data_IF_562436849216
#
_entry.id   IF_562436849216
#
_cell.length_a   1.000
_cell.length_b   1.000
_cell.length_c   1.000
_cell.angle_alpha   90.00
_cell.angle_beta   90.00
_cell.angle_gamma   90.00
#
_symmetry.space_group_name_H-M   'P 1'
#
loop_
_entity.id
_entity.type
_entity.pdbx_description
1 polymer ?
#
# COMPACT_ATOMS: atom_id res chain seq x y z
N UNK A 1 30.54 2.80 -21.02
CA UNK A 1 30.66 2.88 -19.53
C UNK A 1 30.78 3.99 -18.72
N UNK A 2 30.06 4.87 -17.95
CA UNK A 2 30.16 5.72 -16.97
C UNK A 2 30.03 5.46 -15.35
N UNK A 3 31.03 5.05 -15.16
CA UNK A 3 30.69 4.78 -13.56
C UNK A 3 29.96 5.31 -12.69
N UNK A 4 29.34 4.35 -12.14
CA UNK A 4 28.35 5.74 -11.26
C UNK A 4 29.26 6.81 -10.33
N UNK A 5 29.02 7.74 -10.35
CA UNK A 5 29.65 9.04 -9.49
C UNK A 5 28.72 8.92 -7.99
N UNK A 6 29.00 7.74 -7.19
CA UNK A 6 28.66 7.44 -5.71
C UNK A 6 29.71 7.64 -5.35
N UNK A 7 30.14 8.96 -4.42
CA UNK A 7 31.52 9.66 -3.59
C UNK A 7 31.37 8.46 -2.58
N UNK A 8 32.09 7.49 -1.66
CA UNK A 8 32.27 6.40 -0.79
C UNK A 8 31.31 7.59 0.43
N UNK A 9 31.64 8.82 0.92
CA UNK A 9 30.82 9.27 2.15
C UNK A 9 29.40 9.43 1.86
N UNK A 10 28.57 9.48 0.69
CA UNK A 10 27.28 10.00 0.28
C UNK A 10 26.32 8.64 0.48
N UNK A 11 26.87 7.54 0.21
CA UNK A 11 26.24 6.19 0.43
C UNK A 11 25.16 6.34 1.42
N UNK A 12 25.66 6.29 3.00
CA UNK A 12 24.68 6.02 4.11
C UNK A 12 23.79 7.39 4.23
N UNK A 13 23.93 8.50 3.77
CA UNK A 13 22.93 9.50 3.42
C UNK A 13 21.74 9.29 2.41
N UNK A 14 22.33 8.81 1.28
CA UNK A 14 21.41 7.92 0.13
C UNK A 14 20.09 7.14 0.81
N UNK A 15 20.88 6.13 1.25
CA UNK A 15 20.28 5.15 2.19
C UNK A 15 19.20 5.15 3.02
N UNK A 16 19.55 6.52 3.65
CA UNK A 16 18.51 7.26 4.57
C UNK A 16 17.33 8.16 4.16
N UNK A 17 17.62 8.84 3.01
CA UNK A 17 17.08 9.27 1.81
C UNK A 17 15.94 8.13 1.79
N UNK A 18 16.13 7.13 1.04
CA UNK A 18 15.41 5.90 0.50
C UNK A 18 14.34 5.27 0.83
N UNK A 19 15.20 5.45 2.34
CA UNK A 19 14.31 4.62 3.50
C UNK A 19 13.65 5.49 4.10
N UNK A 20 13.78 7.10 3.76
CA UNK A 20 12.71 8.03 4.67
C UNK A 20 11.34 8.24 3.58
N UNK A 21 12.01 7.91 2.31
CA UNK A 21 11.21 7.92 1.07
C UNK A 21 9.93 6.98 1.42
N UNK A 22 10.58 5.60 1.66
CA UNK A 22 10.04 4.17 1.57
C UNK A 22 8.79 4.24 2.94
N UNK A 23 9.20 4.82 4.06
CA UNK A 23 8.41 5.14 4.75
C UNK A 23 6.81 6.26 4.83
N UNK A 24 7.52 7.38 4.49
CA UNK A 24 6.80 8.25 3.95
C UNK A 24 5.39 8.26 3.24
N UNK A 25 5.75 6.90 2.07
CA UNK A 25 4.47 6.46 1.34
C UNK A 25 3.83 5.46 2.14
N UNK A 26 3.63 5.21 3.40
CA UNK A 26 2.74 4.52 4.70
C UNK A 26 2.08 5.28 5.19
N UNK A 27 3.26 6.08 5.85
CA UNK A 27 3.01 7.08 6.86
C UNK A 27 1.63 7.76 7.14
N UNK A 28 0.97 8.20 6.04
CA UNK A 28 -0.17 9.25 6.21
C UNK A 28 -1.31 7.57 6.26
N UNK A 29 -1.46 6.67 5.91
CA UNK A 29 -2.35 5.72 6.16
C UNK A 29 -2.47 5.14 7.71
N UNK A 30 -1.50 5.16 8.27
CA UNK A 30 -1.51 4.11 9.57
C UNK A 30 -1.30 4.90 10.49
N UNK A 31 -0.30 6.17 10.27
CA UNK A 31 -0.65 6.52 11.61
C UNK A 31 -1.63 7.90 11.81
N UNK A 32 -2.24 8.06 11.17
CA UNK A 32 -3.50 8.77 11.82
C UNK A 32 -4.60 7.75 12.03
N UNK A 33 -4.44 6.61 12.24
CA UNK A 33 -6.11 5.57 12.51
C UNK A 33 -5.32 5.92 14.16
N UNK A 34 -4.93 5.74 15.01
CA UNK A 34 -5.73 6.36 16.14
C UNK A 34 -6.00 7.59 16.54
N UNK A 35 -6.01 8.34 15.48
CA UNK A 35 -6.47 9.65 15.88
C UNK A 35 -8.16 9.77 15.36
N UNK A 36 -8.48 8.95 14.37
CA UNK A 36 -10.51 8.67 14.24
C UNK A 36 -11.02 9.40 15.56
N UNK A 37 -11.43 9.26 16.49
CA UNK A 37 -11.77 9.54 17.17
C UNK A 37 -11.72 10.96 17.40
N UNK A 38 -10.38 11.76 17.66
CA UNK A 38 -10.53 13.56 17.50
C UNK A 38 -10.82 13.83 16.37
N UNK A 39 -10.48 13.20 14.87
CA UNK A 39 -11.09 14.06 13.79
C UNK A 39 -12.33 13.72 13.38
N UNK A 40 -12.87 13.09 14.30
CA UNK A 40 -14.13 12.77 14.14
C UNK A 40 -14.90 13.61 14.84
N UNK A 41 -14.31 13.91 16.25
CA UNK A 41 -15.23 15.27 17.39
C UNK A 41 -14.80 16.54 16.63
N UNK A 42 -13.16 16.95 15.87
CA UNK A 42 -13.26 17.94 15.47
C UNK A 42 -14.13 18.26 14.17
N UNK A 43 -14.37 17.74 13.21
CA UNK A 43 -15.23 17.82 12.18
C UNK A 43 -16.52 17.69 12.35
N UNK A 44 -17.01 17.20 13.67
CA UNK A 44 -18.49 16.67 13.82
C UNK A 44 -19.06 15.74 12.51
N UNK A 45 -17.77 15.08 12.66
CA UNK A 45 -18.24 14.15 11.23
C UNK A 45 -18.75 12.29 12.16
N UNK A 46 -19.23 10.99 11.43
CA UNK A 46 -18.74 9.78 11.76
C UNK A 46 -17.51 9.23 11.56
N UNK A 47 -17.01 8.34 12.32
CA UNK A 47 -15.80 7.74 12.73
C UNK A 47 -15.60 6.97 10.69
N UNK A 48 -16.53 6.70 10.03
CA UNK A 48 -17.13 6.48 9.25
C UNK A 48 -16.44 7.70 7.99
N UNK A 49 -17.08 8.53 7.95
CA UNK A 49 -16.64 9.52 7.54
C UNK A 49 -15.04 9.77 7.28
N UNK A 50 -14.68 9.83 8.52
CA UNK A 50 -13.41 9.66 8.61
C UNK A 50 -11.89 8.44 7.74
N UNK A 51 -13.10 7.37 8.20
CA UNK A 51 -12.68 6.03 6.93
C UNK A 51 -12.07 6.55 5.91
N UNK A 52 -13.77 7.57 5.29
CA UNK A 52 -13.30 7.73 3.72
C UNK A 52 -12.34 8.59 3.46
N UNK A 53 -11.26 9.29 4.19
CA UNK A 53 -10.49 10.32 4.24
C UNK A 53 -9.01 9.43 3.52
N UNK A 54 -8.91 8.21 4.59
CA UNK A 54 -7.98 7.14 3.76
C UNK A 54 -8.52 6.15 2.73
N UNK A 55 -9.68 5.52 2.52
CA UNK A 55 -10.04 5.28 1.11
C UNK A 55 -9.62 6.27 -0.23
N UNK A 56 -9.75 7.60 -0.14
CA UNK A 56 -9.71 8.95 -1.04
C UNK A 56 -8.42 8.99 -1.09
N UNK A 57 -7.59 8.54 0.17
CA UNK A 57 -6.19 8.81 0.08
C UNK A 57 -5.57 7.86 -1.00
N UNK A 58 -5.64 6.22 -0.52
CA UNK A 58 -5.29 5.49 -1.18
C UNK A 58 -5.56 5.52 -2.80
N UNK A 59 -6.64 6.28 -3.31
CA UNK A 59 -7.47 6.21 -5.02
C UNK A 59 -6.43 7.41 -5.00
N UNK A 60 -5.95 8.11 -4.60
CA UNK A 60 -4.60 9.67 -5.20
C UNK A 60 -3.90 9.05 -5.06
N UNK A 61 -3.20 8.33 -4.28
CA UNK A 61 -1.69 7.70 -4.81
C UNK A 61 -2.07 6.55 -5.83
N UNK A 62 -3.25 5.81 -6.23
CA UNK A 62 -3.38 4.86 -7.31
C UNK A 62 -2.95 6.29 -8.75
N UNK A 63 -3.95 7.27 -8.27
CA UNK A 63 -3.66 8.05 -9.71
C UNK A 63 -2.69 8.50 -10.37
N UNK A 64 -1.69 9.44 -9.03
CA UNK A 64 -0.70 9.86 -9.02
C UNK A 64 0.25 8.90 -9.82
N UNK A 65 0.83 7.35 -8.95
CA UNK A 65 1.79 6.27 -9.68
C UNK A 65 0.87 6.04 -11.25
N UNK A 66 0.37 6.23 -11.72
CA UNK A 66 -0.20 6.18 -13.29
C UNK A 66 0.92 7.23 -13.84
N UNK A 67 0.84 8.48 -13.02
CA UNK A 67 1.54 9.53 -13.81
C UNK A 67 3.11 9.34 -13.65
N UNK A 68 3.46 9.00 -12.51
CA UNK A 68 4.79 9.40 -11.83
C UNK A 68 5.44 8.32 -12.72
N UNK A 69 5.46 7.36 -13.12
CA UNK A 69 6.41 6.45 -14.08
C UNK A 69 6.59 7.40 -15.18
N UNK A 70 5.62 7.56 -16.37
CA UNK A 70 6.05 8.28 -17.52
C UNK A 70 6.82 9.47 -17.06
N UNK A 71 6.22 10.38 -16.73
CA UNK A 71 6.79 11.80 -15.95
C UNK A 71 7.95 12.03 -15.53
N UNK A 72 8.62 10.84 -14.55
CA UNK A 72 9.90 10.69 -14.06
C UNK A 72 11.13 10.34 -15.21
N UNK A 73 10.89 10.01 -16.15
CA UNK A 73 11.03 9.74 -17.30
C UNK A 73 11.55 10.95 -18.59
N UNK A 74 10.79 11.47 -18.14
CA UNK A 74 10.97 13.18 -19.42
C UNK A 74 11.33 13.99 -18.23
N UNK A 75 10.48 14.36 -17.56
CA UNK A 75 11.50 15.51 -16.17
C UNK A 75 12.34 15.20 -15.28
N UNK A 76 12.97 14.17 -15.56
CA UNK A 76 14.41 13.44 -14.29
C UNK A 76 13.50 13.18 -13.29
N UNK A 77 13.95 11.99 -12.34
CA UNK A 77 13.42 11.50 -11.01
C UNK A 77 13.41 12.13 -9.71
N UNK A 78 14.47 13.31 -10.17
CA UNK A 78 14.98 14.62 -8.98
C UNK A 78 13.78 15.64 -8.96
N UNK A 79 13.31 16.18 -9.95
CA UNK A 79 12.38 16.93 -10.44
C UNK A 79 11.25 16.88 -10.32
N UNK A 80 10.63 15.39 -10.33
CA UNK A 80 9.08 15.12 -10.08
C UNK A 80 9.33 14.32 -8.52
N UNK A 81 10.15 13.89 -8.25
CA UNK A 81 10.24 13.61 -6.69
C UNK A 81 10.24 15.02 -5.67
N UNK A 82 11.13 16.42 -6.28
CA UNK A 82 11.01 17.46 -5.26
C UNK A 82 9.25 18.07 -5.96
N UNK A 83 8.79 18.44 -6.83
CA UNK A 83 7.51 18.52 -6.94
C UNK A 83 6.48 17.52 -6.54
N UNK A 84 7.05 16.45 -6.35
CA UNK A 84 5.71 15.29 -5.76
C UNK A 84 5.88 15.85 -4.11
N UNK A 85 7.10 15.88 -3.69
CA UNK A 85 7.37 16.06 -2.53
C UNK A 85 6.41 17.55 -1.76
N UNK A 86 6.73 18.27 -2.83
CA UNK A 86 6.24 20.05 -2.26
C UNK A 86 4.84 19.98 -2.32
N UNK A 87 3.96 19.16 -3.04
CA UNK A 87 2.87 19.03 -3.56
C UNK A 87 1.94 18.28 -1.87
N UNK A 88 2.86 16.71 -1.80
CA UNK A 88 2.49 16.58 -0.41
C UNK A 88 2.49 17.42 0.94
N UNK A 89 3.41 17.90 0.92
CA UNK A 89 3.68 19.01 2.12
C UNK A 89 2.76 19.79 2.12
N UNK A 90 2.32 20.40 1.20
CA UNK A 90 1.19 21.78 0.62
C UNK A 90 -0.61 20.74 1.18
N UNK A 91 -0.36 19.58 0.53
CA UNK A 91 -1.91 19.20 1.13
C UNK A 91 -1.43 18.43 2.75
N UNK A 92 -0.34 18.19 3.26
CA UNK A 92 -0.35 18.08 4.73
C UNK A 92 -1.01 19.02 5.34
N UNK A 93 -0.59 20.34 5.35
CA UNK A 93 -0.12 21.57 5.62
C UNK A 93 -1.39 22.39 5.72
N UNK A 94 -2.25 22.17 4.88
CA UNK A 94 -3.89 22.39 4.47
C UNK A 94 -4.61 21.21 5.32
N UNK A 95 -4.08 20.49 5.30
CA UNK A 95 -5.25 19.02 6.46
C UNK A 95 -4.86 19.71 7.55
N UNK A 96 -3.91 20.52 7.99
CA UNK A 96 -3.39 20.89 9.92
C UNK A 96 -4.40 22.37 9.94
N UNK A 97 -4.75 22.90 8.66
CA UNK A 97 -5.16 24.38 8.89
C UNK A 97 -6.46 24.91 8.83
N UNK A 98 -7.14 23.65 8.21
CA UNK A 98 -8.67 23.76 8.02
C UNK A 98 -8.97 23.04 8.78
N UNK A 99 -10.64 24.06 9.05
CA UNK A 99 -11.48 23.18 10.10
C UNK A 99 -12.80 22.92 9.10
N UNK A 100 -12.69 22.79 8.20
CA UNK A 100 -13.99 22.15 6.92
C UNK A 100 -13.71 20.89 6.77
N UNK A 101 -14.31 19.77 6.66
CA UNK A 101 -14.11 18.48 6.83
C UNK A 101 -14.01 18.30 5.04
N UNK A 102 -14.74 19.42 4.23
CA UNK A 102 -14.73 18.84 3.01
C UNK A 102 -12.94 19.54 2.30
N UNK A 103 -12.74 20.39 2.93
CA UNK A 103 -11.26 21.01 2.36
C UNK A 103 -10.51 20.17 3.00
N UNK A 104 -10.55 19.11 4.32
CA UNK A 104 -9.68 18.15 4.98
C UNK A 104 -9.62 17.65 3.35
N UNK A 105 -10.86 17.09 3.29
CA UNK A 105 -10.72 15.30 1.83
C UNK A 105 -9.95 15.93 0.59
N UNK A 106 -10.05 17.18 0.44
CA UNK A 106 -9.37 17.82 -0.99
C UNK A 106 -8.30 17.38 -0.43
N UNK A 107 -7.44 18.42 0.71
CA UNK A 107 -6.49 18.51 1.06
C UNK A 107 -5.77 16.91 1.02
N UNK A 108 -6.59 15.78 1.76
CA UNK A 108 -5.91 14.86 1.65
C UNK A 108 -5.74 13.91 0.23
N UNK A 109 -6.51 14.28 -0.84
CA UNK A 109 -6.08 14.11 -2.23
C UNK A 109 -5.13 14.72 -2.56
N UNK A 110 -4.76 16.06 -2.46
CA UNK A 110 -3.86 16.70 -2.60
C UNK A 110 -2.48 16.07 -2.30
N UNK A 111 -2.40 15.64 -0.86
CA UNK A 111 -1.46 15.06 -0.32
C UNK A 111 -0.83 13.41 -0.81
N UNK A 112 -1.85 13.58 -1.41
CA UNK A 112 -1.91 11.42 -1.65
C UNK A 112 -1.10 11.82 -3.59
N UNK A 113 -1.86 12.47 -3.86
CA UNK A 113 -1.42 12.97 -5.19
C UNK A 113 0.35 13.16 -5.26
N UNK A 114 0.69 13.72 -4.14
CA UNK A 114 2.22 14.08 -4.31
C UNK A 114 2.88 12.79 -3.37
N UNK A 115 2.19 12.36 -2.65
CA UNK A 115 2.69 10.95 -2.55
C UNK A 115 3.06 9.85 -3.05
N UNK A 116 2.36 9.81 -4.02
CA UNK A 116 2.79 8.62 -5.35
C UNK A 116 4.08 9.10 -5.74
N UNK A 117 4.87 9.77 -5.67
CA UNK A 117 6.26 9.99 -6.00
C UNK A 117 7.09 9.05 -4.93
N UNK A 118 6.82 8.83 -4.07
CA UNK A 118 7.80 8.21 -2.79
C UNK A 118 8.02 6.57 -3.64
N UNK A 119 7.62 6.30 -4.98
CA UNK A 119 7.36 5.10 -5.10
C UNK A 119 9.12 5.18 -6.09
N UNK A 120 9.32 6.07 -6.74
CA UNK A 120 10.09 6.85 -7.59
C UNK A 120 11.92 6.14 -6.06
N UNK A 121 11.64 6.22 -5.12
CA UNK A 121 12.58 4.87 -4.17
C UNK A 121 13.17 3.82 -4.86
N UNK A 122 12.20 3.17 -5.09
CA UNK A 122 12.37 2.01 -6.06
C UNK A 122 13.23 1.89 -7.43
N UNK A 123 13.41 2.95 -8.20
CA UNK A 123 13.54 3.29 -9.22
C UNK A 123 15.03 3.73 -9.03
N UNK A 124 15.34 4.78 -7.99
CA UNK A 124 16.52 5.51 -7.57
C UNK A 124 17.67 4.43 -6.77
N UNK A 125 16.70 3.45 -6.62
CA UNK A 125 17.64 2.28 -5.91
C UNK A 125 18.45 1.37 -7.26
N UNK A 126 17.78 1.37 -8.81
CA UNK A 126 18.11 1.00 -9.45
C UNK A 126 19.30 1.43 -10.59
N UNK A 127 18.77 2.91 -10.36
CA UNK A 127 19.81 3.73 -10.94
C UNK A 127 21.46 4.37 -9.84
N UNK A 128 21.21 4.52 -8.95
CA UNK A 128 22.00 4.76 -8.37
C UNK A 128 22.92 3.15 -7.38
N UNK A 129 22.95 2.04 -7.60
CA UNK A 129 22.99 0.87 -7.11
C UNK A 129 22.68 -0.35 -7.84
N UNK A 130 24.27 -0.74 -7.84
CA UNK A 130 24.19 -2.04 -8.69
C UNK A 130 24.25 -3.35 -8.14
N UNK A 131 24.66 -4.96 -8.53
CA UNK A 131 24.74 -5.65 -8.81
C UNK A 131 24.18 -6.45 -6.90
N UNK A 132 24.97 -7.05 -6.35
CA UNK A 132 24.59 -7.53 -5.28
C UNK A 132 24.14 -6.23 -4.09
N UNK A 133 24.64 -5.08 -4.23
CA UNK A 133 24.32 -4.04 -3.22
C UNK A 133 22.61 -3.11 -3.26
N UNK A 134 22.54 -3.72 -4.82
CA UNK A 134 20.99 -3.20 -5.15
C UNK A 134 20.07 -4.05 -4.82
N UNK A 135 20.21 -5.01 -4.66
CA UNK A 135 19.48 -6.31 -4.18
C UNK A 135 18.95 -6.39 -2.73
N UNK A 136 20.50 -6.11 -1.86
CA UNK A 136 20.36 -5.79 -0.05
C UNK A 136 19.48 -5.01 -0.01
N UNK A 137 19.76 -3.47 -0.84
CA UNK A 137 18.75 -2.48 -0.43
C UNK A 137 17.30 -2.71 -0.61
N UNK A 138 17.42 -3.52 -1.78
CA UNK A 138 15.76 -3.82 -1.92
C UNK A 138 15.22 -4.43 -1.10
N UNK A 139 15.81 -5.17 -0.62
CA UNK A 139 15.33 -6.75 0.68
C UNK A 139 14.98 -5.56 1.89
N UNK A 140 16.01 -5.09 2.20
CA UNK A 140 16.17 -3.65 3.85
C UNK A 140 15.37 -3.23 3.38
N UNK A 141 14.88 -2.05 2.49
CA UNK A 141 13.46 -1.06 2.51
C UNK A 141 12.20 -1.95 2.67
N UNK A 142 12.12 -3.09 1.84
CA UNK A 142 11.22 -3.85 1.75
C UNK A 142 10.68 -4.25 3.30
N UNK A 143 11.84 -5.05 4.03
CA UNK A 143 11.79 -5.15 5.40
C UNK A 143 11.52 -3.87 6.19
N UNK A 144 12.12 -2.55 6.41
CA UNK A 144 11.69 -1.81 6.87
C UNK A 144 10.70 -1.66 6.66
N UNK A 145 9.84 -1.06 5.85
CA UNK A 145 8.81 -0.75 5.17
C UNK A 145 7.82 -1.62 5.83
N UNK A 146 7.94 -3.30 6.24
CA UNK A 146 7.04 -4.08 6.99
C UNK A 146 7.30 -3.98 8.39
N UNK A 147 8.03 -3.65 8.43
CA UNK A 147 8.20 -3.25 10.26
C UNK A 147 7.44 -1.86 10.33
N UNK A 148 7.47 -0.95 9.74
CA UNK A 148 6.70 0.10 10.00
C UNK A 148 5.70 0.21 9.58
N UNK A 149 5.00 -0.20 9.26
CA UNK A 149 3.25 -0.68 8.87
C UNK A 149 2.61 -1.42 10.38
N UNK A 150 3.73 -1.93 10.89
CA UNK A 150 3.37 -2.86 11.84
C UNK A 150 3.71 -2.18 13.23
N UNK A 151 4.60 -0.77 13.09
CA UNK A 151 4.59 -0.02 14.08
C UNK A 151 4.03 1.44 14.41
N UNK A 152 3.73 1.66 13.47
CA UNK A 152 2.87 3.33 12.68
C UNK A 152 1.82 3.70 13.52
N UNK A 153 0.73 2.30 13.67
CA UNK A 153 -0.28 3.26 14.94
C UNK A 153 0.56 3.22 15.93
N UNK A 154 1.19 2.62 16.89
CA UNK A 154 1.60 2.85 18.29
C UNK A 154 2.32 4.54 17.65
N UNK A 155 3.34 5.01 17.05
CA UNK A 155 3.83 5.61 16.93
C UNK A 155 2.82 7.14 16.72
N UNK A 156 1.61 6.69 16.11
CA UNK A 156 0.51 7.63 15.64
C UNK A 156 -0.42 7.49 17.06
N UNK A 157 -0.37 6.52 18.16
CA UNK A 157 -0.59 6.98 19.92
C UNK A 157 0.01 8.20 19.99
N UNK A 158 1.27 7.68 20.22
CA UNK A 158 1.87 8.85 20.91
C UNK A 158 1.95 10.53 19.75
N UNK A 159 1.62 10.30 18.81
CA UNK A 159 1.80 11.86 18.37
C UNK A 159 0.50 12.07 18.79
N UNK A 160 -0.63 11.46 18.55
CA UNK A 160 -1.86 12.03 19.48
C UNK A 160 -1.76 12.66 20.18
N UNK A 161 -1.51 11.41 21.44
CA UNK A 161 -1.01 11.95 23.08
C UNK A 161 -0.46 13.56 22.66
N UNK A 162 0.85 13.49 22.38
CA UNK A 162 1.78 14.71 22.71
C UNK A 162 1.49 16.05 21.49
N UNK A 163 0.50 16.11 20.56
CA UNK A 163 0.81 17.33 19.70
C UNK A 163 -1.33 17.08 19.04
N UNK A 164 -2.09 16.21 19.60
CA UNK A 164 -3.27 15.61 19.02
C UNK A 164 -3.53 15.35 17.73
N UNK A 165 -4.31 15.06 16.99
CA UNK A 165 -4.32 14.40 15.67
C UNK A 165 -3.68 15.19 14.54
N UNK A 166 -3.39 16.45 15.15
CA UNK A 166 -2.61 17.62 13.46
C UNK A 166 -1.02 17.20 14.00
N UNK A 167 -0.79 16.00 15.10
CA UNK A 167 0.88 15.64 15.36
C UNK A 167 1.16 14.94 13.82
N UNK A 168 0.35 13.44 13.58
CA UNK A 168 0.69 13.13 12.41
C UNK A 168 0.79 13.90 11.19
N UNK A 169 0.40 14.64 10.84
CA UNK A 169 0.30 15.80 9.63
C UNK A 169 1.74 16.59 9.78
N UNK A 170 1.74 16.95 10.41
CA UNK A 170 3.01 17.80 11.75
C UNK A 170 4.33 17.44 11.28
N UNK A 171 4.73 16.22 11.68
CA UNK A 171 5.84 15.07 11.48
C UNK A 171 5.88 14.75 10.15
N UNK A 172 4.82 14.26 9.35
CA UNK A 172 4.80 14.10 8.07
C UNK A 172 5.28 15.03 7.24
N UNK A 173 5.15 16.44 7.70
CA UNK A 173 5.69 18.23 6.86
C UNK A 173 6.91 17.90 7.47
N UNK A 174 7.49 17.94 8.44
CA UNK A 174 8.95 17.78 9.24
C UNK A 174 9.86 16.82 8.47
N UNK A 175 9.27 15.72 8.57
CA UNK A 175 10.16 14.64 7.37
C UNK A 175 10.35 14.62 5.90
N UNK A 176 9.39 15.25 5.16
CA UNK A 176 8.88 15.74 3.85
C UNK A 176 9.97 16.78 3.71
N UNK A 177 10.16 18.16 4.28
CA UNK A 177 10.92 19.11 4.18
C UNK A 177 12.53 18.80 4.34
N UNK A 178 12.86 17.72 5.64
CA UNK A 178 14.18 16.71 5.40
C UNK A 178 14.53 16.19 4.21
N UNK A 179 13.27 15.04 3.54
CA UNK A 179 13.23 14.26 2.42
C UNK A 179 13.63 15.31 1.13
N UNK A 180 13.19 16.55 1.42
CA UNK A 180 13.33 17.70 0.60
C UNK A 180 14.44 17.96 0.35
N UNK A 181 15.16 18.80 1.10
CA UNK A 181 16.75 19.19 1.20
C UNK A 181 17.48 18.13 0.91
N UNK A 182 17.08 16.98 1.53
CA UNK A 182 18.30 15.34 1.25
C UNK A 182 17.99 15.24 -0.21
N UNK A 183 17.18 15.43 -0.54
CA UNK A 183 17.21 15.28 -2.28
C UNK A 183 17.74 16.37 -2.96
N UNK A 184 17.78 17.41 -2.54
CA UNK A 184 18.26 18.32 -3.27
C UNK A 184 20.00 17.93 -3.44
N UNK A 185 20.34 17.81 -2.65
CA UNK A 185 22.41 17.60 -2.22
C UNK A 185 22.44 16.54 -2.73
N UNK A 186 21.69 15.00 -1.99
CA UNK A 186 22.53 14.11 -2.88
C UNK A 186 21.46 13.72 -4.14
N UNK A 187 20.96 14.01 -4.99
CA UNK A 187 20.49 13.35 -6.01
C UNK A 187 21.21 14.55 -7.27
N UNK A 188 21.65 13.71 -7.80
CA UNK A 188 22.20 14.64 -9.08
C UNK A 188 20.94 15.00 -9.91
N UNK A 189 21.06 16.37 -10.84
CA UNK A 189 20.50 16.28 -11.96
C UNK A 189 20.69 15.66 -13.33
N UNK A 190 20.69 14.35 -13.41
CA UNK A 190 21.01 13.19 -14.04
C UNK A 190 20.10 13.52 -15.20
N UNK A 191 20.38 14.16 -16.00
CA UNK A 191 19.61 14.81 -17.27
C UNK A 191 18.52 13.41 -17.79
N UNK A 192 17.27 13.37 -17.60
CA UNK A 192 16.93 12.10 -18.25
C UNK A 192 17.44 11.67 -19.31
N UNK A 193 17.39 10.42 -19.53
CA UNK A 193 18.32 9.36 -20.48
C UNK A 193 18.45 10.16 -21.91
N UNK A 194 19.75 10.43 -22.13
CA UNK A 194 19.94 11.17 -23.56
C UNK A 194 19.62 10.25 -25.03
N UNK A 195 18.07 9.72 -24.68
CA UNK A 195 17.17 9.37 -25.84
C UNK A 195 15.76 9.58 -25.31
N UNK A 196 15.19 10.82 -25.63
CA UNK A 196 13.52 10.55 -25.37
C UNK A 196 12.99 9.54 -26.78
N UNK A 197 13.29 8.38 -26.22
CA UNK A 197 12.70 7.39 -27.31
C UNK A 197 11.06 8.24 -26.44
N UNK A 198 10.22 8.79 -27.62
CA UNK A 198 9.04 8.93 -27.65
C UNK A 198 8.26 7.32 -27.47
N UNK A 199 8.44 7.55 -25.79
CA UNK A 199 7.88 5.87 -25.26
C UNK A 199 6.20 5.98 -25.80
N UNK A 200 6.04 5.34 -26.59
CA UNK A 200 3.87 5.52 -27.04
C UNK A 200 3.92 4.83 -25.46
N UNK A 201 3.20 5.62 -23.92
CA UNK A 201 3.00 4.95 -23.11
C UNK A 201 1.55 4.68 -23.40
N UNK A 202 0.86 5.32 -23.96
CA UNK A 202 -0.43 4.77 -23.98
C UNK A 202 -0.28 3.09 -24.73
N UNK A 203 0.83 3.02 -25.99
CA UNK A 203 0.56 1.79 -26.16
C UNK A 203 1.40 0.61 -25.55
N UNK A 204 2.27 1.20 -24.69
CA UNK A 204 2.91 0.74 -23.68
C UNK A 204 1.60 0.03 -22.73
N UNK A 205 0.83 0.71 -21.64
CA UNK A 205 -0.39 0.60 -21.17
C UNK A 205 -1.09 -0.52 -21.77
N UNK A 206 -1.90 -0.18 -23.18
CA UNK A 206 -2.38 -0.85 -24.28
C UNK A 206 -2.26 -2.20 -24.27
N UNK A 207 -0.96 -2.35 -24.33
CA UNK A 207 -0.23 -3.59 -24.65
C UNK A 207 -0.16 -4.64 -23.50
N UNK A 208 0.02 -3.99 -22.37
CA UNK A 208 0.46 -4.87 -21.22
C UNK A 208 -1.22 -4.79 -20.51
N UNK A 209 -2.24 -3.89 -20.39
CA UNK A 209 -3.52 -4.44 -19.56
C UNK A 209 -4.64 -4.76 -21.22
N UNK A 210 -4.00 -5.25 -22.15
CA UNK A 210 -5.02 -6.00 -22.94
C UNK A 210 -4.39 -7.05 -22.68
N UNK A 211 -3.30 -7.90 -22.45
CA UNK A 211 -3.38 -9.33 -21.34
C UNK A 211 -4.08 -9.84 -20.63
N UNK A 212 -5.38 -10.76 -21.07
CA UNK A 212 -6.01 -11.16 -19.84
C UNK A 212 -5.26 -11.33 -18.86
N UNK A 213 -4.02 -12.39 -18.68
CA UNK A 213 -3.46 -13.06 -18.01
C UNK A 213 -3.03 -12.06 -16.93
N UNK A 214 -2.13 -11.11 -17.34
CA UNK A 214 -1.87 -10.38 -17.15
C UNK A 214 -2.68 -9.50 -15.85
N UNK A 215 -3.80 -8.81 -16.67
CA UNK A 215 -4.91 -8.40 -15.63
C UNK A 215 -5.68 -8.70 -14.57
N UNK A 216 -5.93 -10.61 -14.64
CA UNK A 216 -5.76 -11.49 -13.93
C UNK A 216 -5.33 -11.59 -12.72
N UNK A 217 -3.91 -11.50 -12.71
CA UNK A 217 -3.00 -11.79 -11.82
C UNK A 217 -2.89 -11.03 -11.23
N UNK A 218 -3.10 -9.75 -11.41
CA UNK A 218 -3.13 -7.81 -11.09
C UNK A 218 -4.14 -7.82 -10.17
N UNK A 219 -5.00 -8.15 -10.91
CA UNK A 219 -6.65 -8.04 -9.78
C UNK A 219 -6.67 -8.73 -8.70
N UNK A 220 -5.78 -10.75 -8.62
CA UNK A 220 -6.04 -10.73 -7.97
C UNK A 220 -4.98 -10.63 -6.87
N UNK A 221 -4.14 -10.58 -7.03
CA UNK A 221 -3.22 -9.39 -6.24
C UNK A 221 -4.03 -8.30 -5.28
N UNK A 222 -4.89 -7.52 -6.44
CA UNK A 222 -5.80 -6.00 -5.95
C UNK A 222 -6.63 -7.12 -4.70
N UNK A 223 -7.35 -7.57 -5.05
CA UNK A 223 -8.92 -8.46 -4.88
C UNK A 223 -7.93 -8.84 -2.89
N UNK A 224 -6.97 -9.35 -3.20
CA UNK A 224 -6.41 -9.95 -1.86
C UNK A 224 -5.91 -8.87 -1.14
N UNK A 225 -5.53 -8.51 -1.93
CA UNK A 225 -4.81 -6.45 -1.20
C UNK A 225 -5.74 -5.59 -0.09
N UNK A 226 -6.85 -5.94 -0.95
CA UNK A 226 -8.09 -5.10 -0.58
C UNK A 226 -8.84 -5.86 0.41
N UNK A 227 -8.56 -7.01 1.08
CA UNK A 227 -8.60 -7.96 2.80
C UNK A 227 -8.19 -7.34 3.73
N UNK A 228 -7.16 -6.95 3.14
CA UNK A 228 -6.08 -6.37 4.21
C UNK A 228 -6.25 -4.91 4.54
N UNK A 229 -6.62 -4.16 3.49
CA UNK A 229 -6.55 -2.79 3.30
C UNK A 229 -7.67 -2.26 3.84
N UNK A 230 -8.81 -3.11 3.47
CA UNK A 230 -10.13 -2.72 3.79
C UNK A 230 -10.23 -2.81 5.65
N UNK A 231 -9.87 -4.11 6.33
CA UNK A 231 -9.53 -3.96 7.37
C UNK A 231 -9.03 -3.07 8.01
N UNK A 232 -7.96 -2.54 7.58
CA UNK A 232 -6.72 -1.36 8.59
C UNK A 232 -7.85 -0.30 8.74
N UNK A 233 -8.44 0.01 7.34
CA UNK A 233 -9.33 1.54 7.42
C UNK A 233 -10.34 1.51 8.26
N UNK A 234 -11.12 -0.06 8.12
CA UNK A 234 -12.14 0.05 9.37
C UNK A 234 -11.68 -0.16 11.05
N UNK A 235 -10.70 -0.76 11.10
CA UNK A 235 -9.99 -1.26 12.36
C UNK A 235 -10.42 -0.29 13.32
N UNK A 236 -10.24 0.93 12.97
CA UNK A 236 -10.67 2.30 14.50
C UNK A 236 -12.21 1.99 14.69
N UNK A 237 -12.86 2.18 13.68
CA UNK A 237 -14.23 2.02 13.71
C UNK A 237 -14.64 0.73 14.89
N UNK A 238 -13.96 -0.61 14.38
CA UNK A 238 -14.69 -1.82 15.01
C UNK A 238 -13.79 -1.70 16.11
N UNK A 239 -12.75 -1.19 16.82
CA UNK A 239 -11.65 -1.45 17.90
C UNK A 239 -12.19 -0.47 18.96
N UNK A 240 -11.56 0.77 18.65
CA UNK A 240 -12.73 1.98 19.60
C UNK A 240 -13.32 2.41 19.40
N UNK A 241 -14.78 2.70 18.22
CA UNK A 241 -15.95 3.21 18.60
C UNK A 241 -16.66 1.88 18.93
N UNK A 242 -16.65 1.06 18.43
CA UNK A 242 -17.73 -0.57 18.65
C UNK A 242 -17.23 -1.17 19.86
N UNK A 243 -15.69 -1.39 19.96
CA UNK A 243 -15.85 -1.96 21.32
C UNK A 243 -14.65 -1.43 22.49
N UNK A 244 -14.94 -0.21 22.57
CA UNK A 244 -14.09 1.11 23.11
C UNK A 244 -12.90 0.83 23.64
N UNK A 245 -12.14 0.19 22.53
CA UNK A 245 -10.55 0.27 23.10
C UNK A 245 -9.82 1.53 23.26
N UNK A 246 -9.35 1.18 24.22
CA UNK A 246 -7.61 2.80 24.35
C UNK A 246 -7.53 2.54 23.03
N UNK A 247 -6.95 3.97 22.51
CA UNK A 247 -5.90 4.11 21.45
C UNK A 247 -4.73 3.29 21.57
N UNK A 248 -3.85 2.91 22.79
CA UNK A 248 -2.67 2.22 23.08
C UNK A 248 -3.13 0.90 22.69
N UNK A 249 -4.74 -0.03 23.72
CA UNK A 249 -4.87 -1.31 23.15
C UNK A 249 -5.24 -1.31 21.96
N UNK A 250 -5.83 -0.63 20.89
CA UNK A 250 -5.86 -0.71 19.92
C UNK A 250 -4.62 -0.54 19.03
N UNK A 251 -3.40 0.46 19.35
CA UNK A 251 -2.45 0.11 18.57
C UNK A 251 -1.74 -1.20 18.74
N UNK A 252 -1.48 -2.05 20.43
CA UNK A 252 -1.20 -3.14 20.16
C UNK A 252 -1.45 -3.93 19.54
N UNK A 253 -2.51 -4.28 19.36
CA UNK A 253 -3.48 -5.08 18.57
C UNK A 253 -3.42 -5.05 17.32
N UNK A 254 -3.05 -4.09 16.86
CA UNK A 254 -2.67 -3.54 15.49
C UNK A 254 -0.75 -4.08 15.37
N UNK A 255 -0.17 -3.72 16.29
CA UNK A 255 1.25 -4.20 16.05
C UNK A 255 1.02 -5.96 15.96
N UNK A 256 0.70 -6.77 17.03
CA UNK A 256 0.61 -8.21 16.69
C UNK A 256 -0.23 -8.60 15.20
N UNK A 257 -0.89 -7.85 14.30
CA UNK A 257 -1.17 -8.21 13.51
C UNK A 257 -0.07 -7.72 12.51
N UNK A 258 0.71 -6.64 12.76
CA UNK A 258 1.39 -6.41 12.02
C UNK A 258 2.78 -7.36 11.96
N UNK A 259 2.95 -7.81 13.01
CA UNK A 259 3.84 -8.97 13.17
C UNK A 259 3.42 -10.32 12.68
N UNK A 260 1.90 -10.46 12.24
CA UNK A 260 1.44 -11.55 11.23
C UNK A 260 2.02 -11.40 10.17
N UNK A 261 1.37 -10.05 9.39
CA UNK A 261 2.54 -9.95 8.32
C UNK A 261 3.68 -10.11 7.90
N UNK A 262 4.67 -9.82 8.77
CA UNK A 262 6.41 -10.05 9.09
C UNK A 262 6.20 -11.46 8.43
N UNK A 263 5.57 -12.27 9.21
CA UNK A 263 5.34 -13.72 9.31
C UNK A 263 4.87 -14.20 8.25
N UNK A 264 3.90 -13.89 8.05
CA UNK A 264 3.16 -14.45 6.59
C UNK A 264 4.08 -14.20 5.47
N UNK A 265 4.59 -13.27 5.48
CA UNK A 265 5.77 -13.06 4.11
C UNK A 265 7.02 -13.72 4.24
N UNK A 266 7.43 -14.14 5.57
CA UNK A 266 8.32 -15.22 5.57
C UNK A 266 7.90 -16.62 5.48
N UNK A 267 6.56 -16.81 5.63
CA UNK A 267 6.06 -17.91 4.93
C UNK A 267 5.96 -17.94 3.68
N UNK A 268 5.56 -16.80 3.24
CA UNK A 268 5.48 -16.98 1.26
C UNK A 268 7.16 -17.55 0.98
N UNK A 269 7.94 -16.54 1.67
CA UNK A 269 9.33 -16.51 1.11
C UNK A 269 9.51 -18.27 1.52
N UNK A 270 9.07 -18.91 2.45
CA UNK A 270 10.06 -20.52 2.35
C UNK A 270 8.89 -21.27 1.60
N UNK A 271 7.38 -21.11 1.47
CA UNK A 271 6.61 -22.12 0.43
C UNK A 271 7.25 -21.48 -1.01
N UNK A 272 7.92 -20.67 -1.84
CA UNK A 272 8.54 -20.34 -2.82
C UNK A 272 9.30 -21.03 -3.29
N UNK A 273 9.42 -21.69 -2.43
CA UNK A 273 11.43 -22.28 -2.74
C UNK A 273 10.50 -24.21 -2.82
N UNK A 274 9.16 -24.42 -2.20
CA UNK A 274 9.03 -25.46 -1.92
C UNK A 274 7.21 -26.08 -3.40
N UNK A 275 6.32 -24.83 -3.48
CA UNK A 275 5.24 -25.57 -4.36
C UNK A 275 5.30 -23.70 -5.34
N UNK A 276 4.58 -23.88 -6.68
CA UNK A 276 5.09 -23.89 -7.75
C UNK A 276 4.09 -22.15 -6.87
N UNK A 277 4.21 -21.28 -7.96
CA UNK A 277 3.33 -20.11 -8.09
C UNK A 277 1.92 -20.28 -7.47
N UNK A 278 1.20 -21.08 -8.80
CA UNK A 278 -0.03 -21.37 -9.05
C UNK A 278 -0.80 -22.14 -7.57
N UNK A 279 0.10 -22.81 -6.73
CA UNK A 279 -0.84 -23.52 -5.82
C UNK A 279 -0.37 -22.17 -4.63
N UNK A 280 0.54 -21.16 -4.45
CA UNK A 280 0.61 -20.66 -3.73
C UNK A 280 -0.48 -19.61 -3.73
N UNK A 281 -0.58 -19.01 -5.02
CA UNK A 281 -2.21 -18.20 -5.17
C UNK A 281 -3.37 -18.81 -4.54
N UNK A 282 -3.61 -20.15 -5.19
CA UNK A 282 -4.76 -20.59 -4.50
C UNK A 282 -4.55 -21.07 -3.15
N UNK A 283 -3.94 -21.13 -2.39
CA UNK A 283 -3.57 -21.51 -0.67
C UNK A 283 -3.72 -20.01 -0.21
N UNK A 284 -3.16 -19.12 -1.02
CA UNK A 284 -3.32 -18.04 -0.15
C UNK A 284 -4.47 -17.41 0.09
N UNK A 285 -5.81 -17.25 -1.60
CA UNK A 285 -6.51 -16.81 -1.32
C UNK A 285 -7.83 -18.22 -0.56
N UNK A 286 -7.56 -19.06 -0.54
CA UNK A 286 -8.15 -20.49 0.64
C UNK A 286 -7.74 -19.57 1.93
N UNK A 287 -6.98 -19.17 2.15
CA UNK A 287 -6.64 -18.89 3.58
C UNK A 287 -7.67 -17.78 4.21
N UNK A 288 -7.72 -16.40 2.80
CA UNK A 288 -8.37 -15.70 2.72
C UNK A 288 -10.01 -16.31 3.25
N UNK A 289 -10.05 -17.17 2.14
CA UNK A 289 -12.09 -17.70 2.63
C UNK A 289 -11.91 -18.33 3.55
N UNK A 290 -11.15 -18.68 4.63
CA UNK A 290 -10.96 -19.48 5.67
C UNK A 290 -11.58 -18.25 6.42
N UNK A 291 -10.44 -17.19 6.85
CA UNK A 291 -10.57 -16.05 7.26
C UNK A 291 -12.33 -15.65 7.46
N UNK A 292 -12.51 -15.85 6.08
CA UNK A 292 -14.36 -14.95 6.55
C UNK A 292 -14.90 -15.74 6.74
N UNK A 293 -15.38 -17.31 6.73
CA UNK A 293 -15.86 -18.28 7.18
C UNK A 293 -15.54 -18.20 8.81
N UNK A 294 -14.26 -17.88 9.30
CA UNK A 294 -13.98 -18.39 10.55
C UNK A 294 -14.71 -17.02 11.46
N UNK A 295 -14.73 -15.73 10.48
CA UNK A 295 -14.97 -14.46 11.20
C UNK A 295 -16.74 -14.47 11.28
N UNK A 296 -17.55 -15.40 10.10
CA UNK A 296 -18.93 -15.45 10.67
C UNK A 296 -19.24 -16.57 11.56
N UNK A 297 -18.50 -17.45 11.35
CA UNK A 297 -18.53 -18.06 12.65
C UNK A 297 -18.19 -18.08 13.83
N UNK A 298 -17.12 -17.04 14.69
CA UNK A 298 -16.69 -16.74 15.17
C UNK A 298 -17.89 -15.68 16.37
N UNK A 299 -18.25 -14.66 15.26
CA UNK A 299 -19.40 -13.48 15.31
C UNK A 299 -20.16 -14.17 15.31
N UNK A 300 -20.91 -15.30 15.19
CA UNK A 300 -22.51 -15.95 15.13
C UNK A 300 -22.57 -16.69 16.67
N UNK A 301 -21.34 -17.02 17.10
CA UNK A 301 -21.23 -17.94 18.38
C UNK A 301 -20.75 -17.05 19.53
N UNK A 302 -20.19 -15.71 19.40
CA UNK A 302 -19.21 -15.23 19.97
C UNK A 302 -19.63 -13.81 20.10
N UNK A 303 -20.05 -12.97 19.32
CA UNK A 303 -20.43 -12.02 19.24
C UNK A 303 -19.18 -11.26 18.57
N UNK A 304 -18.75 -9.90 18.58
CA UNK A 304 -17.97 -8.71 18.68
C UNK A 304 -17.40 -8.59 20.04
N UNK A 305 -15.69 -9.07 19.23
CA UNK A 305 -14.98 -8.71 20.32
C UNK A 305 -13.14 -9.13 19.66
N UNK A 306 -12.21 -8.48 20.18
CA UNK A 306 -11.23 -7.88 19.75
C UNK A 306 -10.65 -9.64 19.03
N UNK A 307 -10.43 -10.54 19.55
CA UNK A 307 -10.27 -12.05 19.35
C UNK A 307 -11.23 -12.48 18.13
N UNK A 308 -12.91 -12.18 17.98
CA UNK A 308 -13.11 -12.78 17.17
C UNK A 308 -13.02 -11.92 15.43
N UNK A 309 -12.35 -10.67 15.58
CA UNK A 309 -11.79 -10.30 14.08
C UNK A 309 -10.19 -10.26 14.22
N UNK A 310 -9.38 -10.09 15.48
CA UNK A 310 -8.48 -10.52 15.47
C UNK A 310 -7.59 -11.54 14.91
N UNK A 311 -7.94 -12.74 15.07
CA UNK A 311 -7.64 -14.06 14.94
C UNK A 311 -8.02 -14.17 13.28
N UNK A 312 -8.92 -14.24 12.87
CA UNK A 312 -9.32 -14.51 11.75
C UNK A 312 -8.54 -13.67 10.76
N UNK A 313 -8.38 -12.16 11.11
CA UNK A 313 -7.44 -11.40 10.22
C UNK A 313 -6.03 -11.35 10.37
N UNK A 314 -5.71 -12.12 10.88
CA UNK A 314 -4.21 -12.85 11.03
C UNK A 314 -3.70 -14.07 10.17
N UNK A 315 -5.16 -14.99 10.00
CA UNK A 315 -5.05 -15.83 8.88
C UNK A 315 -5.24 -15.04 7.48
N UNK A 316 -6.38 -14.20 7.57
CA UNK A 316 -6.22 -13.17 6.04
C UNK A 316 -5.37 -12.61 5.78
N UNK A 317 -4.14 -11.82 6.75
CA UNK A 317 -3.24 -11.60 6.24
C UNK A 317 -1.99 -12.54 5.91
N UNK A 318 -1.46 -13.61 6.25
CA UNK A 318 -1.07 -14.36 6.01
C UNK A 318 -1.12 -15.61 4.37
N UNK A 319 -2.45 -15.62 4.30
CA UNK A 319 -3.11 -15.59 3.06
C UNK A 319 -2.43 -14.54 1.77
N UNK A 320 -3.03 -13.35 2.50
CA UNK A 320 -2.69 -11.71 1.40
C UNK A 320 -1.11 -12.40 0.87
N UNK A 321 -0.60 -12.22 2.29
CA UNK A 321 1.42 -12.07 1.48
C UNK A 321 1.42 -13.11 0.58
N UNK A 322 0.76 -14.43 0.52
CA UNK A 322 1.41 -15.57 -0.11
C UNK A 322 0.56 -15.33 -1.22
N UNK A 323 -0.70 -15.34 -1.63
CA UNK A 323 -1.14 -15.10 -2.85
C UNK A 323 -0.78 -13.84 -3.71
N UNK A 324 -0.44 -12.23 -2.97
CA UNK A 324 -0.40 -11.39 -3.59
C UNK A 324 1.40 -11.94 -4.34
N UNK A 325 2.35 -12.11 -3.35
CA UNK A 325 3.55 -12.56 -3.76
C UNK A 325 4.01 -13.26 -5.10
N UNK A 326 2.86 -14.28 -5.27
CA UNK A 326 2.79 -15.08 -6.09
C UNK A 326 2.48 -14.46 -7.38
N UNK A 327 1.43 -13.83 -7.15
CA UNK A 327 0.23 -13.34 -8.06
C UNK A 327 1.34 -12.15 -9.11
N UNK A 328 1.92 -11.77 -8.09
CA UNK A 328 2.85 -10.12 -8.47
C UNK A 328 3.95 -10.89 -9.55
N UNK A 329 4.53 -11.90 -9.08
CA UNK A 329 5.76 -12.79 -9.62
C UNK A 329 5.45 -12.99 -10.71
N UNK A 330 4.00 -13.41 -11.17
CA UNK A 330 3.25 -14.15 -12.33
C UNK A 330 3.37 -12.93 -13.20
N UNK A 331 2.68 -11.92 -12.87
CA UNK A 331 2.20 -10.96 -13.24
C UNK A 331 3.67 -9.88 -14.15
N UNK A 332 4.31 -10.04 -13.14
CA UNK A 332 5.70 -9.28 -13.79
C UNK A 332 6.27 -10.03 -15.13
N UNK A 333 7.01 -11.73 -14.66
CA UNK A 333 7.26 -12.79 -15.76
C UNK A 333 6.44 -12.57 -16.50
N UNK A 334 5.40 -12.04 -17.58
CA UNK A 334 4.10 -12.06 -18.76
C UNK A 334 5.21 -10.70 -19.72
N UNK A 335 5.64 -9.84 -18.81
CA UNK A 335 6.22 -8.66 -19.84
C UNK A 335 7.70 -7.98 -19.26
N UNK A 336 8.68 -8.73 -18.64
CA UNK A 336 9.92 -8.29 -18.41
C UNK A 336 10.25 -7.22 -18.87
N UNK A 337 10.67 -6.71 -20.23
CA UNK A 337 10.81 -5.63 -20.65
C UNK A 337 10.34 -4.48 -20.53
N UNK A 338 8.87 -4.51 -20.14
CA UNK A 338 8.01 -3.64 -19.26
C UNK A 338 7.64 -3.17 -18.24
N UNK A 339 9.03 -4.06 -17.76
CA UNK A 339 8.63 -4.33 -15.93
C UNK A 339 8.15 -2.85 -15.09
N UNK A 340 8.96 -1.76 -15.76
CA UNK A 340 8.00 -0.45 -14.98
C UNK A 340 6.42 -0.19 -15.14
N UNK A 341 6.02 -0.12 -16.29
CA UNK A 341 4.70 0.00 -16.75
C UNK A 341 4.02 -1.40 -16.22
N UNK A 342 4.45 -2.37 -16.32
CA UNK A 342 3.96 -3.62 -15.58
C UNK A 342 3.51 -3.51 -14.07
N UNK A 343 4.77 -3.07 -13.19
CA UNK A 343 4.48 -2.63 -11.63
C UNK A 343 3.38 -1.50 -11.86
N UNK A 344 3.32 -0.07 -12.49
CA UNK A 344 2.89 0.82 -12.50
C UNK A 344 1.19 0.47 -12.90
N UNK A 345 1.17 -0.78 -13.76
CA UNK A 345 -0.08 -0.88 -13.81
C UNK A 345 -1.04 -1.66 -12.94
N UNK A 346 0.07 -2.45 -12.27
CA UNK A 346 -0.34 -3.33 -11.14
C UNK A 346 -0.74 -2.20 -9.78
N UNK A 347 0.16 -1.58 -9.06
CA UNK A 347 0.01 -0.72 -8.14
C UNK A 347 -1.25 0.56 -8.26
N UNK A 348 -1.53 1.03 -9.57
CA UNK A 348 -3.06 1.17 -9.58
C UNK A 348 -3.98 0.57 -9.26
N UNK A 349 -4.12 -0.84 -9.53
CA UNK A 349 -5.03 -1.60 -9.78
C UNK A 349 -5.17 -2.07 -7.73
N UNK A 350 -4.28 -2.19 -7.45
CA UNK A 350 -3.95 -2.58 -6.18
C UNK A 350 -4.64 -1.52 -5.53
N UNK A 351 -4.85 -0.34 -5.39
CA UNK A 351 -5.31 1.10 -4.45
C UNK A 351 -6.50 1.23 -5.05
N UNK A 352 -6.82 1.25 -6.33
CA UNK A 352 -8.31 1.36 -6.88
C UNK A 352 -8.87 0.26 -5.94
N UNK A 353 -9.02 -0.70 -6.23
CA UNK A 353 -9.88 -1.89 -5.67
C UNK A 353 -9.57 -1.81 -4.11
N UNK A 354 -8.58 -1.51 -3.60
CA UNK A 354 -8.28 -1.26 -1.75
C UNK A 354 -9.37 -0.21 -1.37
N UNK A 355 -9.33 1.01 -2.17
CA UNK A 355 -10.00 2.64 -1.59
C UNK A 355 -11.23 2.19 -2.35
N UNK A 356 -12.09 1.51 -3.18
CA UNK A 356 -12.95 1.48 -3.45
C UNK A 356 -13.90 0.49 -2.60
N UNK A 357 -13.21 -0.48 -2.19
CA UNK A 357 -13.06 -2.13 -1.15
C UNK A 357 -13.75 -1.33 -0.16
N UNK A 358 -12.52 -0.67 0.35
CA UNK A 358 -12.59 0.22 1.85
C UNK A 358 -13.87 1.49 2.21
N UNK A 359 -13.79 2.17 1.34
CA UNK A 359 -14.57 2.84 1.21
C UNK A 359 -16.12 2.16 1.30
N UNK A 360 -16.24 1.33 0.38
CA UNK A 360 -17.57 0.46 0.49
C UNK A 360 -18.01 -0.01 1.42
N UNK A 361 -17.32 -0.63 2.33
CA UNK A 361 -17.66 -1.28 3.65
C UNK A 361 -17.80 -0.02 4.53
N UNK A 362 -16.51 1.07 4.55
CA UNK A 362 -16.74 2.32 5.35
C UNK A 362 -18.28 3.21 5.57
N UNK A 363 -18.55 2.95 4.33
CA UNK A 363 -20.09 3.49 4.18
C UNK A 363 -21.53 3.09 3.70
N UNK A 364 -20.81 1.48 4.14
CA UNK A 364 -22.26 0.76 4.75
C UNK A 364 -22.84 1.11 5.85
N UNK A 365 -24.39 0.82 6.45
CA UNK A 365 -25.37 0.44 7.22
C UNK A 365 -25.06 -0.98 8.40
N UNK A 366 -24.73 -1.52 7.63
CA UNK A 366 -24.55 -3.01 8.12
C UNK A 366 -23.62 -2.72 8.96
N UNK A 367 -23.86 -4.08 9.65
CA UNK A 367 -22.60 -4.47 11.08
C UNK A 367 -21.05 -4.76 10.36
N UNK A 368 -19.93 -3.74 10.46
CA UNK A 368 -19.03 -3.44 10.00
C UNK A 368 -18.32 -5.20 9.66
N UNK A 369 -18.51 -5.97 11.38
CA UNK A 369 -17.59 -7.19 11.22
C UNK A 369 -18.25 -8.17 10.37
N UNK A 370 -19.76 -8.69 9.90
CA UNK A 370 -20.56 -8.93 8.91
C UNK A 370 -19.91 -8.82 7.72
N UNK A 371 -19.93 -7.48 7.66
CA UNK A 371 -19.55 -6.56 5.88
C UNK A 371 -18.33 -7.20 5.75
N UNK A 372 -16.66 -7.08 6.51
CA UNK A 372 -15.76 -7.72 6.45
C UNK A 372 -16.00 -9.34 6.05
N UNK A 373 -16.45 -9.86 6.25
CA UNK A 373 -16.16 -11.21 6.86
C UNK A 373 -16.96 -11.51 5.30
N UNK A 374 -18.12 -10.90 4.91
CA UNK A 374 -18.52 -11.15 3.46
C UNK A 374 -17.87 -10.87 1.96
N UNK A 375 -16.84 -10.19 2.43
CA UNK A 375 -16.07 -9.06 1.96
C UNK A 375 -14.46 -9.95 1.48
N UNK A 376 -14.45 -10.80 2.62
CA UNK A 376 -13.13 -11.94 2.62
C UNK A 376 -13.79 -12.79 1.70
N UNK A 377 -15.06 -13.45 1.89
CA UNK A 377 -15.37 -14.10 1.33
C UNK A 377 -15.53 -14.19 -0.23
N UNK A 378 -16.07 -12.85 -0.87
CA UNK A 378 -16.62 -12.98 -1.67
C UNK A 378 -14.93 -12.47 -2.71
N UNK A 379 -13.88 -11.80 -2.13
CA UNK A 379 -13.46 -11.43 -3.03
C UNK A 379 -12.06 -12.35 -2.54
N UNK A 380 -12.29 -13.54 -2.16
CA UNK A 380 -11.83 -14.46 -1.70
C UNK A 380 -12.03 -15.79 -2.96
N UNK A 381 -13.08 -15.88 -3.17
CA UNK A 381 -14.16 -16.80 -3.91
C UNK A 381 -13.76 -16.11 -5.72
N UNK A 382 -13.94 -14.56 -5.91
CA UNK A 382 -13.67 -13.86 -6.93
C UNK A 382 -12.38 -13.92 -7.58
N UNK A 383 -11.14 -14.00 -6.49
CA UNK A 383 -9.90 -14.04 -6.89
C UNK A 383 -9.64 -15.82 -7.59
N UNK A 384 -10.04 -16.97 -6.82
CA UNK A 384 -9.91 -18.44 -6.43
C UNK A 384 -10.80 -18.57 -8.63
N UNK A 385 -11.41 -17.77 -8.67
CA UNK A 385 -12.80 -18.10 -9.86
C UNK A 385 -11.82 -17.71 -11.10
N UNK A 386 -10.99 -16.29 -11.19
CA UNK A 386 -10.20 -15.53 -11.94
C UNK A 386 -8.74 -16.80 -12.08
N UNK A 387 -8.03 -17.08 -10.93
CA UNK A 387 -7.35 -17.69 -11.38
C UNK A 387 -7.48 -19.26 -11.97
N UNK A 388 -8.98 -19.78 -11.43
CA UNK A 388 -8.98 -21.28 -12.29
C UNK A 388 -9.45 -20.72 -13.66
N UNK A 389 -10.15 -19.59 -14.38
CA UNK A 389 -10.06 -18.99 -15.70
C UNK A 389 -9.03 -18.78 -16.88
N UNK A 390 -7.56 -18.72 -15.74
CA UNK A 390 -6.38 -18.12 -16.35
C UNK A 390 -5.89 -19.81 -16.71
N UNK A 391 -5.74 -20.79 -15.88
CA UNK A 391 -5.45 -21.93 -15.78
C UNK A 391 -6.27 -22.15 -16.70
N UNK A 392 -7.80 -23.01 -17.33
CA UNK A 392 -8.85 -23.15 -18.31
C UNK A 392 -7.94 -22.82 -19.90
N UNK A 393 -7.84 -21.23 -19.87
CA UNK A 393 -6.98 -21.09 -20.92
C UNK A 393 -5.99 -21.48 -21.35
N UNK A 394 -5.05 -21.50 -20.74
CA UNK A 394 -3.88 -22.44 -20.92
C UNK A 394 -3.77 -23.55 -21.11
N UNK A 395 -4.62 -24.05 -20.57
CA UNK A 395 -4.69 -25.17 -20.81
C UNK A 395 -5.26 -25.75 -22.57
N UNK A 396 -6.73 -24.79 -22.73
CA UNK A 396 -7.20 -24.69 -24.32
C UNK A 396 -5.84 -24.40 -25.28
N UNK A 397 -4.87 -23.22 -24.82
CA UNK A 397 -4.12 -23.15 -25.50
C UNK A 397 -3.01 -24.07 -26.04
N UNK A 398 -2.83 -25.44 -24.92
CA UNK A 398 -1.54 -25.99 -25.00
C UNK A 398 -2.19 -27.44 -26.07
N UNK A 399 -3.49 -27.79 -25.59
CA UNK A 399 -4.14 -28.79 -26.43
C UNK A 399 -5.04 -28.59 -28.05
N UNK A 400 -4.86 -27.29 -28.53
CA UNK A 400 -5.49 -26.66 -29.49
C UNK A 400 -4.19 -26.21 -30.80
#
# INVERSE_FOLDING_TARGET
MNEPKNLPGRKPATVGLLLTMTLLGVFPIDVVLPSFPALSEHFGRSSSDIALSVSLFAIGIALSQLLVGPLSDTMGRKNLLLIGITVSAVGATGCVLTDDYGAFLFFRVVQALGCGCFVLSQALIQDLFTGLEQQRLRIFLVTCGGIFISVSPLAGTGLQHWMGWRGSFLVFIALAIGVFASARVLLSNATAGSNPRRLDFIGAYRTVCSDFSFMAYWLTSALAFSCHFSFIVISPLVFIDQLQLSPEAFSLALLGYGLAYIGGGALATVLSNRIDSQTQIVTGLSLILLAGVLMFGLSSYFGLSVSTVLLPMIVCTAGTTIARAAAHTRAMNLFPEQAGTSASAGSVLIFIVGGLTSAAISLTPLDLQTTLAACLVLLSLLGLALNGLIRHRRQGLLTG
#
